data_IF_244056416917
#
_entry.id   IF_244056416917
#
_cell.length_a   1.000
_cell.length_b   1.000
_cell.length_c   1.000
_cell.angle_alpha   90.00
_cell.angle_beta   90.00
_cell.angle_gamma   90.00
#
_symmetry.space_group_name_H-M   'P 1'
#
loop_
_entity.id
_entity.type
_entity.pdbx_description
1 polymer ?
#
# COMPACT_ATOMS: atom_id res chain seq x y z
N UNK A 1 42.33 11.11 -2.93
CA UNK A 1 41.41 12.36 -2.59
C UNK A 1 39.40 12.16 -2.77
N UNK A 2 39.76 12.15 -1.23
CA UNK A 2 38.68 12.48 -0.17
C UNK A 2 39.23 12.39 1.52
N UNK A 3 39.01 14.08 1.76
CA UNK A 3 38.50 14.37 2.88
C UNK A 3 38.28 15.77 2.92
N UNK A 4 37.49 16.25 3.73
CA UNK A 4 37.29 17.29 4.34
C UNK A 4 36.59 18.17 3.26
N UNK A 5 34.70 18.28 3.87
CA UNK A 5 34.35 19.72 3.97
C UNK A 5 33.13 19.56 5.06
N UNK A 6 33.34 19.10 6.51
CA UNK A 6 33.78 20.77 7.06
C UNK A 6 32.06 21.28 7.53
N UNK A 7 31.76 20.48 8.94
CA UNK A 7 30.69 20.83 9.92
C UNK A 7 30.89 21.39 10.43
N UNK A 8 31.31 22.48 10.52
CA UNK A 8 31.42 23.96 11.69
C UNK A 8 30.38 25.33 11.14
N UNK A 9 29.82 25.18 11.58
CA UNK A 9 29.00 26.94 11.74
C UNK A 9 27.55 26.36 12.85
N UNK A 10 28.07 26.12 14.02
CA UNK A 10 26.68 26.04 15.12
C UNK A 10 27.42 26.56 16.39
N UNK A 11 28.24 28.02 16.63
CA UNK A 11 28.32 28.26 17.87
C UNK A 11 27.08 28.88 19.02
N UNK A 12 26.92 28.49 19.93
CA UNK A 12 26.23 28.56 21.06
C UNK A 12 24.75 28.46 21.44
N UNK A 13 24.77 27.11 21.77
CA UNK A 13 23.36 26.67 22.87
C UNK A 13 24.22 25.59 23.40
N UNK A 14 25.43 25.44 24.25
CA UNK A 14 25.69 24.46 25.32
C UNK A 14 26.72 25.45 26.47
N UNK A 15 26.09 26.41 27.15
CA UNK A 15 26.37 26.73 28.41
C UNK A 15 25.83 26.83 29.18
N UNK A 16 25.27 25.75 30.57
CA UNK A 16 24.78 26.09 31.53
C UNK A 16 25.21 27.20 32.42
N UNK A 17 24.05 27.98 32.50
CA UNK A 17 23.94 29.27 33.05
C UNK A 17 22.48 29.89 33.35
N UNK A 18 22.10 29.01 34.72
CA UNK A 18 20.70 29.63 35.30
C UNK A 18 20.47 31.38 35.21
N UNK A 19 19.55 31.75 34.63
CA UNK A 19 19.23 33.17 34.65
C UNK A 19 18.28 33.00 35.30
N UNK A 20 18.01 34.40 36.52
CA UNK A 20 16.29 33.93 37.21
C UNK A 20 15.35 35.32 36.71
N UNK A 21 14.35 34.89 35.87
CA UNK A 21 13.07 35.42 35.50
C UNK A 21 12.99 36.70 36.13
N UNK A 22 12.85 37.80 36.48
CA UNK A 22 11.92 38.28 36.37
C UNK A 22 10.26 38.81 36.25
N UNK A 23 9.40 39.00 37.52
CA UNK A 23 7.94 38.88 37.12
C UNK A 23 7.48 40.09 36.67
N UNK A 24 7.54 40.12 35.28
CA UNK A 24 6.88 41.29 34.23
C UNK A 24 6.74 41.01 33.16
N UNK A 25 5.71 39.54 33.01
CA UNK A 25 5.84 39.44 31.35
C UNK A 25 4.19 38.42 31.76
N UNK A 26 3.50 38.01 32.86
CA UNK A 26 2.51 37.44 33.10
C UNK A 26 1.30 37.77 32.22
N UNK A 27 1.00 38.85 31.03
CA UNK A 27 -0.19 39.00 30.26
C UNK A 27 -0.25 38.97 29.47
N UNK A 28 0.19 37.95 28.45
CA UNK A 28 0.43 37.20 26.81
C UNK A 28 0.48 36.00 26.88
N UNK A 29 0.05 35.20 27.55
CA UNK A 29 0.40 33.75 27.56
C UNK A 29 -1.60 33.00 27.82
N UNK A 30 -2.87 33.98 28.31
CA UNK A 30 -3.66 33.34 28.25
C UNK A 30 -3.83 33.13 26.73
N UNK A 31 -3.87 33.97 25.56
CA UNK A 31 -3.99 33.69 24.32
C UNK A 31 -3.79 32.43 24.12
N UNK A 32 -2.77 31.76 24.37
CA UNK A 32 -1.82 30.81 23.48
C UNK A 32 -2.20 29.47 24.25
N UNK A 33 -2.43 29.16 25.35
CA UNK A 33 -3.06 28.46 26.44
C UNK A 33 -4.46 28.23 26.04
N UNK A 34 -5.48 29.49 25.48
CA UNK A 34 -6.40 29.22 25.22
C UNK A 34 -6.59 28.66 23.50
N UNK A 35 -6.01 28.99 22.66
CA UNK A 35 -5.44 28.23 21.23
C UNK A 35 -4.91 26.82 21.49
N UNK A 36 -4.09 26.03 22.31
CA UNK A 36 -3.62 25.19 22.65
C UNK A 36 -4.72 23.71 23.33
N UNK A 37 -5.66 24.85 24.11
CA UNK A 37 -6.56 23.61 24.32
C UNK A 37 -7.80 23.71 23.90
N UNK A 38 -8.06 24.35 22.41
CA UNK A 38 -8.99 24.34 21.89
C UNK A 38 -8.69 23.07 20.60
N UNK A 39 -7.06 23.14 19.84
CA UNK A 39 -6.75 22.22 19.42
C UNK A 39 -6.77 21.11 19.88
N UNK A 40 -6.20 20.68 21.35
CA UNK A 40 -6.44 19.81 21.78
C UNK A 40 -7.65 19.39 22.16
N UNK A 41 -8.99 19.57 21.99
CA UNK A 41 -10.16 19.67 22.36
C UNK A 41 -10.35 19.09 21.12
N UNK A 42 -10.08 19.78 19.75
CA UNK A 42 -10.24 19.05 18.28
C UNK A 42 -9.73 18.02 17.99
N UNK A 43 -8.76 17.58 18.82
CA UNK A 43 -7.95 16.52 18.43
C UNK A 43 -8.98 15.37 18.83
N UNK A 44 -8.98 15.58 20.19
CA UNK A 44 -9.68 14.52 21.26
C UNK A 44 -11.36 14.30 20.43
N UNK A 45 -12.02 15.42 19.94
CA UNK A 45 -13.55 15.19 19.20
C UNK A 45 -13.08 14.19 17.73
N UNK A 46 -11.98 13.90 17.03
CA UNK A 46 -11.78 13.54 16.12
C UNK A 46 -11.92 12.19 16.10
N UNK A 47 -11.32 12.16 16.97
CA UNK A 47 -10.69 10.46 17.48
C UNK A 47 -12.08 9.67 18.32
N UNK A 48 -12.66 10.31 19.43
CA UNK A 48 -13.97 9.68 20.10
C UNK A 48 -15.14 10.11 19.49
N UNK A 49 -15.72 9.80 18.30
CA UNK A 49 -17.02 9.43 17.68
C UNK A 49 -17.08 7.98 17.84
N UNK A 50 -17.42 8.07 18.45
CA UNK A 50 -18.45 6.77 19.04
C UNK A 50 -19.45 6.21 17.42
N UNK A 51 -19.32 5.24 16.66
CA UNK A 51 -20.17 4.73 15.65
C UNK A 51 -21.72 4.08 16.17
N UNK A 52 -22.41 5.02 17.37
CA UNK A 52 -23.65 5.21 17.30
C UNK A 52 -23.87 6.51 17.85
N UNK A 53 -24.52 6.93 16.77
CA UNK A 53 -25.63 7.96 16.50
C UNK A 53 -25.58 8.57 15.04
N UNK A 54 -26.31 7.49 14.52
CA UNK A 54 -27.02 8.30 12.75
C UNK A 54 -28.29 8.44 12.92
N UNK A 55 -29.23 9.27 12.54
CA UNK A 55 -30.56 9.36 12.87
C UNK A 55 -31.47 8.54 12.13
N UNK A 56 -32.26 7.37 12.68
CA UNK A 56 -32.97 6.56 11.43
C UNK A 56 -34.45 6.95 11.51
N UNK A 57 -33.93 7.48 9.89
CA UNK A 57 -35.09 7.83 9.37
C UNK A 57 -35.89 6.69 9.22
N UNK A 58 -37.41 6.67 9.35
CA UNK A 58 -38.71 5.64 8.94
C UNK A 58 -38.58 5.39 7.82
N UNK A 59 -38.44 3.96 7.42
CA UNK A 59 -38.48 3.09 6.19
C UNK A 59 -39.02 1.99 6.82
N UNK A 60 -40.48 1.31 7.44
CA UNK A 60 -40.63 0.23 7.46
C UNK A 60 -41.19 -0.26 6.64
N UNK A 61 -41.38 0.42 5.52
CA UNK A 61 -41.76 -0.44 4.35
C UNK A 61 -40.80 -1.20 3.32
N UNK A 62 -39.84 -0.90 2.95
CA UNK A 62 -38.14 -1.51 2.68
C UNK A 62 -37.98 -2.28 3.00
N UNK A 63 -37.74 -2.47 4.64
CA UNK A 63 -36.96 -2.96 5.06
C UNK A 63 -37.84 -4.57 5.40
N UNK A 64 -39.32 -4.19 5.60
CA UNK A 64 -40.38 -5.24 5.25
C UNK A 64 -40.48 -6.26 4.22
N UNK A 65 -40.04 -5.54 2.79
CA UNK A 65 -39.77 -5.85 1.35
C UNK A 65 -38.38 -6.53 1.34
N UNK A 66 -37.49 -5.97 1.78
CA UNK A 66 -36.35 -6.96 1.87
C UNK A 66 -36.66 -8.45 2.60
N UNK A 67 -36.92 -8.16 4.01
CA UNK A 67 -36.91 -9.36 4.88
C UNK A 67 -37.63 -10.42 3.92
N UNK A 68 -38.98 -9.76 3.67
CA UNK A 68 -39.43 -10.84 2.75
C UNK A 68 -38.82 -11.48 1.12
N UNK A 69 -38.30 -10.95 0.75
CA UNK A 69 -37.24 -10.96 -0.24
C UNK A 69 -36.11 -12.08 0.07
N UNK A 70 -35.56 -12.04 1.09
CA UNK A 70 -34.78 -12.24 1.84
C UNK A 70 -35.23 -13.48 2.56
N UNK A 71 -36.88 -13.94 3.21
CA UNK A 71 -37.03 -15.18 3.77
C UNK A 71 -37.77 -16.08 2.37
N UNK A 72 -38.00 -15.44 1.36
CA UNK A 72 -38.23 -16.27 0.04
C UNK A 72 -37.26 -16.63 -0.47
N UNK A 73 -35.89 -16.41 -0.29
CA UNK A 73 -34.86 -16.79 -1.10
C UNK A 73 -33.88 -17.50 -0.09
N UNK A 74 -34.61 -17.69 1.75
CA UNK A 74 -34.08 -18.91 2.44
C UNK A 74 -34.99 -20.06 1.81
N UNK A 75 -36.23 -19.89 1.84
CA UNK A 75 -37.18 -21.12 1.43
C UNK A 75 -36.69 -21.71 0.38
N UNK A 76 -36.27 -20.76 -0.71
CA UNK A 76 -36.49 -21.61 -2.06
C UNK A 76 -34.94 -23.18 -1.52
N UNK A 77 -33.90 -22.14 -0.63
CA UNK A 77 -32.91 -22.87 -0.77
C UNK A 77 -32.45 -24.12 0.48
N UNK A 78 -34.00 -24.20 1.27
CA UNK A 78 -33.98 -25.33 2.61
C UNK A 78 -34.77 -26.42 1.12
N UNK A 79 -35.58 -26.47 0.43
CA UNK A 79 -35.98 -27.49 -0.41
C UNK A 79 -34.89 -27.62 -1.37
N UNK A 80 -33.66 -27.57 -1.69
CA UNK A 80 -32.52 -28.19 -1.84
C UNK A 80 -31.61 -28.99 -1.10
N UNK A 81 -32.07 -29.55 -0.31
CA UNK A 81 -30.97 -30.60 0.85
C UNK A 81 -31.40 -32.04 0.56
N UNK A 82 -31.56 -31.93 -1.60
CA UNK A 82 -31.69 -33.46 -1.10
C UNK A 82 -30.79 -34.10 -2.43
N UNK A 83 -29.87 -33.12 -2.99
CA UNK A 83 -29.07 -33.62 -4.06
C UNK A 83 -27.96 -33.12 -4.14
N UNK A 84 -26.85 -34.56 -4.06
CA UNK A 84 -25.81 -34.17 -4.58
C UNK A 84 -24.28 -33.37 -3.24
N UNK A 85 -23.65 -34.40 -2.85
CA UNK A 85 -22.48 -34.76 -2.51
C UNK A 85 -21.38 -34.36 -3.61
N UNK A 86 -20.92 -33.17 -4.39
CA UNK A 86 -20.43 -32.62 -5.06
C UNK A 86 -19.67 -31.26 -4.11
N UNK A 87 -18.28 -31.63 -3.38
CA UNK A 87 -17.46 -30.74 -2.79
C UNK A 87 -17.49 -29.37 -4.20
N UNK A 88 -18.39 -28.50 -3.61
CA UNK A 88 -18.58 -27.29 -4.62
C UNK A 88 -17.21 -26.71 -4.58
N UNK A 89 -16.67 -26.41 -6.07
CA UNK A 89 -14.99 -25.58 -6.30
C UNK A 89 -15.67 -24.17 -5.59
N UNK A 90 -16.97 -23.67 -6.06
CA UNK A 90 -17.44 -22.53 -5.36
C UNK A 90 -18.06 -22.58 -3.84
N UNK A 91 -17.90 -23.33 -2.99
CA UNK A 91 -17.56 -23.70 -2.04
C UNK A 91 -16.42 -23.26 -1.38
N UNK A 92 -15.36 -23.91 -1.96
CA UNK A 92 -13.95 -23.98 -1.19
C UNK A 92 -13.42 -22.59 -1.65
N UNK A 93 -13.77 -21.94 -2.68
CA UNK A 93 -13.26 -20.70 -3.08
C UNK A 93 -14.00 -19.01 -1.77
N UNK A 94 -14.98 -19.46 -1.28
CA UNK A 94 -16.17 -18.38 -0.52
C UNK A 94 -15.64 -18.67 0.91
N UNK A 95 -14.84 -19.56 0.92
CA UNK A 95 -14.38 -20.03 2.77
C UNK A 95 -12.90 -19.05 3.05
N UNK A 96 -13.30 -18.08 4.49
CA UNK A 96 -12.05 -17.54 4.85
C UNK A 96 -10.74 -18.62 4.94
N UNK A 97 -9.07 -18.18 4.86
CA UNK A 97 -8.27 -18.41 5.07
C UNK A 97 -7.89 -17.99 6.31
N UNK A 98 -7.13 -19.26 6.86
CA UNK A 98 -6.27 -18.84 7.96
C UNK A 98 -4.87 -17.66 7.95
N UNK A 99 -5.27 -16.70 8.45
CA UNK A 99 -4.42 -15.44 8.41
C UNK A 99 -2.74 -16.19 9.15
N UNK A 100 -2.90 -16.93 9.36
CA UNK A 100 -1.47 -17.51 10.12
C UNK A 100 -0.32 -17.93 9.05
N UNK A 101 0.55 -17.08 9.50
CA UNK A 101 2.27 -17.49 8.20
C UNK A 101 1.58 -16.64 6.78
N UNK A 102 0.27 -16.40 6.58
CA UNK A 102 0.41 -15.20 5.45
C UNK A 102 0.99 -14.09 5.38
N UNK A 103 1.57 -13.98 6.57
CA UNK A 103 2.96 -12.48 6.27
C UNK A 103 3.94 -13.18 5.24
N UNK A 104 4.01 -14.51 4.95
CA UNK A 104 5.32 -14.74 4.12
C UNK A 104 5.22 -14.46 2.40
N UNK A 105 3.70 -14.42 2.30
CA UNK A 105 3.33 -14.18 0.80
C UNK A 105 3.41 -12.55 0.90
N UNK A 106 3.34 -11.37 1.66
CA UNK A 106 3.15 -10.32 2.02
C UNK A 106 4.78 -10.12 2.25
N UNK A 107 6.30 -10.35 2.20
CA UNK A 107 7.37 -10.50 2.46
C UNK A 107 7.47 -10.68 0.50
N UNK A 108 7.01 -11.75 -0.14
CA UNK A 108 6.70 -11.67 -1.97
C UNK A 108 6.15 -10.23 -2.17
N UNK A 109 5.36 -9.93 -1.66
CA UNK A 109 4.88 -8.18 -1.91
C UNK A 109 6.23 -7.09 -2.07
N UNK A 110 6.39 -6.95 -0.41
CA UNK A 110 7.66 -6.40 -0.20
C UNK A 110 8.85 -6.20 -1.51
N UNK A 111 9.46 -7.56 -1.76
CA UNK A 111 10.29 -7.87 -2.48
C UNK A 111 9.65 -7.39 -4.23
N UNK A 112 8.82 -7.46 -4.42
CA UNK A 112 7.84 -7.62 -5.64
C UNK A 112 8.23 -5.52 -5.78
N UNK A 113 7.79 -4.74 -4.55
CA UNK A 113 7.79 -3.64 -4.51
C UNK A 113 8.94 -2.99 -4.77
N UNK A 114 10.38 -3.57 -4.00
CA UNK A 114 11.17 -2.94 -4.48
C UNK A 114 11.88 -2.97 -5.92
N UNK A 115 11.75 -4.03 -6.46
CA UNK A 115 12.09 -4.53 -7.76
C UNK A 115 10.80 -3.94 -8.50
N UNK A 116 9.95 -3.28 -8.70
CA UNK A 116 9.14 -2.55 -9.76
C UNK A 116 9.57 -1.24 -9.87
N UNK A 117 9.61 -0.67 -8.18
CA UNK A 117 9.47 0.64 -7.85
C UNK A 117 11.01 1.08 -8.37
N UNK A 118 12.01 0.23 -8.07
CA UNK A 118 13.18 0.99 -8.31
C UNK A 118 13.67 1.07 -9.84
N UNK A 119 13.16 -0.06 -10.91
CA UNK A 119 13.10 -0.13 -12.13
C UNK A 119 12.65 1.39 -12.57
N UNK A 120 11.19 1.47 -12.10
CA UNK A 120 10.52 2.26 -12.91
C UNK A 120 10.72 3.80 -12.83
N UNK A 121 11.08 4.00 -11.27
CA UNK A 121 12.09 5.14 -11.36
C UNK A 121 13.11 5.52 -11.50
N UNK A 122 14.42 4.66 -12.38
CA UNK A 122 15.33 4.37 -12.96
C UNK A 122 14.69 4.67 -14.26
N UNK A 123 13.64 4.17 -15.34
CA UNK A 123 13.56 4.29 -16.39
C UNK A 123 12.20 5.77 -16.68
N UNK A 124 11.40 5.92 -15.59
CA UNK A 124 11.01 6.90 -15.70
C UNK A 124 10.76 8.12 -15.08
N UNK A 125 11.57 7.80 -13.78
CA UNK A 125 11.55 9.29 -12.76
C UNK A 125 10.27 8.99 -11.49
N UNK A 126 9.94 8.43 -11.57
CA UNK A 126 8.72 7.62 -10.61
C UNK A 126 8.12 6.82 -10.27
N UNK A 127 7.94 6.68 -8.72
CA UNK A 127 7.47 5.51 -8.08
C UNK A 127 6.11 5.23 -8.55
N UNK A 128 5.82 3.98 -8.91
CA UNK A 128 4.20 3.32 -8.86
C UNK A 128 3.86 2.74 -7.24
N UNK A 129 4.47 2.65 -6.13
CA UNK A 129 4.04 2.25 -5.25
C UNK A 129 4.29 3.05 -4.11
N UNK A 130 5.50 3.92 -4.07
CA UNK A 130 5.58 5.00 -3.27
C UNK A 130 5.49 5.99 -3.69
N UNK A 131 4.33 6.72 -2.77
CA UNK A 131 3.69 8.37 -3.04
C UNK A 131 4.02 9.07 -2.62
N UNK A 132 4.92 9.24 -1.14
CA UNK A 132 5.60 10.42 -0.74
C UNK A 132 6.43 11.32 -1.95
N UNK A 133 7.35 10.70 -2.30
CA UNK A 133 8.30 11.10 -2.87
C UNK A 133 7.46 11.82 -4.47
N UNK A 134 6.32 11.26 -5.38
CA UNK A 134 5.72 11.61 -6.17
C UNK A 134 5.06 12.89 -5.49
N UNK A 135 4.90 13.08 -4.41
CA UNK A 135 3.97 14.39 -3.95
C UNK A 135 5.04 15.59 -3.81
N UNK A 136 6.60 14.82 -3.54
CA UNK A 136 7.33 16.25 -3.70
C UNK A 136 7.48 16.34 -5.20
N UNK A 137 7.49 15.81 -6.31
CA UNK A 137 7.97 15.84 -7.43
C UNK A 137 6.49 17.11 -7.96
N UNK A 138 5.67 16.48 -7.68
CA UNK A 138 4.24 17.18 -7.96
C UNK A 138 4.48 18.59 -7.64
N UNK A 139 4.77 18.89 -6.17
CA UNK A 139 5.13 20.18 -5.51
C UNK A 139 6.16 21.09 -6.06
N UNK A 140 7.26 20.55 -6.51
CA UNK A 140 8.56 21.11 -7.50
C UNK A 140 7.85 21.67 -8.74
N UNK A 141 6.65 20.45 -9.48
CA UNK A 141 6.51 20.96 -10.51
C UNK A 141 5.35 22.19 -10.57
N UNK A 142 4.81 22.94 -9.32
CA UNK A 142 4.59 23.58 -9.53
C UNK A 142 5.27 25.34 -8.93
N UNK A 143 6.08 24.76 -8.76
CA UNK A 143 7.10 26.00 -8.25
C UNK A 143 7.84 25.93 -9.76
N UNK A 144 7.48 25.31 -10.65
CA UNK A 144 8.69 25.34 -12.25
C UNK A 144 10.11 24.90 -11.82
N UNK A 145 10.31 23.98 -10.75
CA UNK A 145 11.47 23.76 -10.67
C UNK A 145 11.66 21.85 -11.12
N UNK A 146 11.29 21.81 -12.17
CA UNK A 146 11.36 20.60 -13.23
C UNK A 146 12.70 20.30 -13.39
N UNK A 147 12.99 19.03 -12.69
CA UNK A 147 14.28 18.33 -13.32
C UNK A 147 14.11 17.98 -14.92
N UNK A 148 13.18 17.62 -15.18
CA UNK A 148 12.10 17.11 -16.49
C UNK A 148 10.97 17.79 -16.82
N UNK A 149 10.86 18.09 -18.22
CA UNK A 149 9.35 17.91 -18.81
C UNK A 149 8.10 17.30 -18.20
N UNK A 150 6.96 18.42 -17.67
CA UNK A 150 6.31 17.17 -17.26
C UNK A 150 6.78 16.28 -16.31
N UNK A 151 7.89 16.01 -15.82
CA UNK A 151 7.60 14.83 -14.64
C UNK A 151 6.84 14.75 -13.63
N UNK A 152 6.38 15.97 -13.28
CA UNK A 152 5.48 16.26 -11.98
C UNK A 152 3.87 15.34 -12.71
N UNK A 153 3.63 15.47 -14.00
CA UNK A 153 2.66 14.87 -14.34
C UNK A 153 2.59 13.32 -14.38
N UNK A 154 3.34 12.60 -14.66
CA UNK A 154 4.15 11.48 -14.23
C UNK A 154 3.16 11.08 -12.70
N UNK A 155 4.40 12.00 -11.96
CA UNK A 155 4.04 12.10 -10.19
C UNK A 155 2.44 11.98 -9.80
N UNK A 156 1.74 12.96 -10.69
CA UNK A 156 0.56 13.27 -10.58
C UNK A 156 -0.67 11.95 -10.90
N UNK A 157 -0.25 11.59 -11.98
CA UNK A 157 -0.60 10.39 -12.65
C UNK A 157 -0.80 8.87 -11.51
N UNK A 158 0.14 8.63 -11.27
CA UNK A 158 0.79 7.53 -10.12
C UNK A 158 0.13 8.05 -9.34
N UNK A 159 0.63 9.29 -8.37
CA UNK A 159 -1.19 9.38 -7.04
C UNK A 159 -2.14 9.05 -7.21
N UNK A 160 -2.69 9.97 -8.33
CA UNK A 160 -4.29 9.17 -8.86
C UNK A 160 -4.87 7.82 -8.82
N UNK A 161 -3.73 7.63 -9.86
CA UNK A 161 -4.23 6.00 -9.95
C UNK A 161 -3.92 4.71 -8.46
N UNK A 162 -2.77 5.37 -8.07
CA UNK A 162 -2.41 4.85 -6.41
C UNK A 162 -3.69 4.97 -5.63
N UNK A 163 -4.84 6.38 -5.70
CA UNK A 163 -5.68 6.46 -4.72
C UNK A 163 -7.08 5.83 -5.57
N UNK A 164 -7.10 5.42 -6.97
CA UNK A 164 -8.33 4.71 -7.38
C UNK A 164 -8.15 3.66 -7.06
N UNK A 165 -6.89 3.04 -7.55
CA UNK A 165 -6.50 1.75 -6.97
C UNK A 165 -6.79 1.11 -5.80
N UNK A 166 -6.43 2.23 -4.38
CA UNK A 166 -7.28 1.77 -3.14
C UNK A 166 -8.49 1.94 -3.27
N UNK A 167 -9.06 2.50 -3.48
CA UNK A 167 -10.62 2.81 -3.69
C UNK A 167 -11.31 1.06 -4.25
N UNK A 168 -10.96 1.06 -5.48
CA UNK A 168 -11.05 -0.34 -6.28
C UNK A 168 -10.85 -1.22 -5.03
N UNK A 169 -10.14 -1.93 -4.90
CA UNK A 169 -9.68 -2.57 -4.14
C UNK A 169 -10.59 -3.08 -3.14
N UNK A 170 -10.49 -2.02 -2.30
CA UNK A 170 -10.82 -1.70 -0.97
C UNK A 170 -12.65 -2.30 -1.20
N UNK A 171 -13.23 -1.36 -2.49
CA UNK A 171 -14.75 -2.25 -2.44
C UNK A 171 -14.91 -2.94 -2.70
N UNK A 172 -13.54 -4.12 -3.61
CA UNK A 172 -14.20 -5.22 -3.86
C UNK A 172 -13.55 -6.45 -2.69
N UNK A 173 -12.75 -5.84 -1.93
CA UNK A 173 -12.74 -6.84 -0.70
C UNK A 173 -13.97 -6.30 0.43
N UNK A 174 -14.43 -5.66 0.18
CA UNK A 174 -15.58 -5.71 1.36
C UNK A 174 -16.78 -5.80 0.47
N UNK A 175 -17.01 -6.05 -0.75
CA UNK A 175 -18.22 -7.00 -2.01
C UNK A 175 -17.96 -8.73 -1.77
N UNK A 176 -16.78 -9.13 -1.78
CA UNK A 176 -16.47 -10.61 -1.72
C UNK A 176 -16.05 -10.69 -0.14
N UNK A 177 -15.49 -10.24 0.87
CA UNK A 177 -15.00 -10.30 1.76
C UNK A 177 -13.74 -10.32 2.20
N UNK A 178 -13.19 -9.51 2.89
CA UNK A 178 -11.35 -9.18 2.93
C UNK A 178 -10.87 -10.36 3.22
N UNK A 179 -11.24 -11.24 4.20
CA UNK A 179 -10.70 -12.79 3.99
C UNK A 179 -10.64 -13.67 3.58
N UNK A 180 -12.15 -13.97 2.14
CA UNK A 180 -12.31 -14.98 1.53
C UNK A 180 -11.30 -14.95 0.83
N UNK A 181 -10.99 -16.46 -0.05
CA UNK A 181 -9.98 -16.92 -0.61
C UNK A 181 -10.12 -16.48 -2.06
N UNK A 182 -11.21 -16.44 -2.83
CA UNK A 182 -12.04 -15.86 -4.03
C UNK A 182 -11.05 -14.16 -3.83
N UNK A 183 -11.28 -13.77 -2.65
CA UNK A 183 -11.23 -12.47 -3.05
C UNK A 183 -9.73 -11.96 -2.88
N UNK A 184 -8.84 -13.13 -2.49
CA UNK A 184 -7.81 -12.42 -2.53
C UNK A 184 -7.03 -13.55 -3.64
N UNK A 185 -7.66 -14.31 -4.23
CA UNK A 185 -6.80 -14.98 -5.45
C UNK A 185 -7.13 -14.01 -6.59
N UNK A 186 -8.97 -13.64 -6.65
CA UNK A 186 -8.98 -12.28 -7.37
C UNK A 186 -8.32 -10.92 -7.99
N UNK A 187 -7.84 -10.37 -6.57
CA UNK A 187 -7.25 -9.54 -6.12
C UNK A 187 -5.72 -9.41 -6.59
N UNK A 188 -4.78 -10.61 -6.35
CA UNK A 188 -3.78 -11.21 -7.14
C UNK A 188 -3.86 -11.24 -8.60
N UNK A 189 -4.65 -12.07 -9.29
CA UNK A 189 -5.07 -12.04 -10.48
C UNK A 189 -5.42 -10.88 -11.44
N UNK A 190 -6.14 -9.71 -10.49
CA UNK A 190 -5.79 -8.70 -11.21
C UNK A 190 -4.83 -7.98 -11.43
N UNK A 191 -3.96 -7.94 -10.36
CA UNK A 191 -2.38 -7.53 -9.99
C UNK A 191 -1.55 -8.18 -11.18
N UNK A 192 -1.52 -9.68 -11.35
CA UNK A 192 -1.00 -10.47 -12.31
C UNK A 192 -0.76 -9.59 -13.61
N UNK A 193 -2.46 -9.49 -14.47
CA UNK A 193 -2.88 -8.96 -15.04
C UNK A 193 -2.50 -7.67 -15.90
N UNK A 194 -2.20 -6.90 -14.88
CA UNK A 194 -1.39 -5.55 -15.13
C UNK A 194 -0.37 -5.64 -15.26
N UNK A 195 0.66 -6.52 -14.09
CA UNK A 195 1.69 -6.64 -14.54
C UNK A 195 2.37 -7.19 -16.10
N UNK A 196 1.21 -8.36 -16.36
CA UNK A 196 1.63 -8.73 -17.43
C UNK A 196 1.25 -8.33 -18.27
N UNK A 197 -0.04 -7.08 -18.70
CA UNK A 197 0.08 -6.25 -19.95
C UNK A 197 1.06 -5.30 -20.09
N UNK A 198 1.47 -4.95 -18.61
CA UNK A 198 2.73 -3.52 -18.57
C UNK A 198 4.04 -4.37 -19.86
N UNK A 199 4.12 -5.32 -19.17
CA UNK A 199 5.37 -6.42 -19.37
C UNK A 199 5.37 -6.52 -20.76
N UNK A 200 3.57 -6.90 -21.70
CA UNK A 200 3.85 -7.38 -22.99
C UNK A 200 3.96 -5.81 -23.58
N UNK A 201 3.49 -4.89 -23.14
CA UNK A 201 3.46 -3.62 -24.10
C UNK A 201 5.04 -2.89 -24.10
N UNK A 202 5.75 -3.25 -23.19
CA UNK A 202 7.26 -2.80 -22.98
C UNK A 202 7.95 -3.88 -23.98
N UNK A 203 7.62 -4.93 -23.96
CA UNK A 203 8.91 -6.29 -24.82
C UNK A 203 8.69 -6.04 -25.90
N UNK A 204 6.97 -5.85 -27.05
CA UNK A 204 6.56 -5.87 -28.02
C UNK A 204 7.37 -4.36 -28.49
N UNK A 205 7.68 -3.67 -28.12
CA UNK A 205 8.67 -2.13 -28.40
C UNK A 205 7.08 -1.04 -28.39
N UNK A 206 5.78 -1.18 -28.36
CA UNK A 206 4.43 -0.39 -28.16
C UNK A 206 4.75 0.97 -27.50
N UNK A 207 5.73 0.40 -26.44
CA UNK A 207 6.00 1.07 -25.14
C UNK A 207 7.25 1.10 -24.78
N UNK A 208 8.17 2.49 -24.96
CA UNK A 208 9.68 3.30 -25.02
C UNK A 208 9.71 1.93 -22.87
N UNK A 209 11.09 1.63 -23.26
CA UNK A 209 11.03 1.03 -22.08
C UNK A 209 12.32 1.95 -21.36
N UNK A 210 13.32 1.87 -21.50
CA UNK A 210 14.00 2.87 -20.77
C UNK A 210 14.64 4.18 -21.96
N UNK A 211 14.89 4.83 -21.61
CA UNK A 211 14.91 5.91 -22.69
C UNK A 211 16.40 6.02 -23.39
N UNK A 212 16.46 5.55 -24.60
CA UNK A 212 17.77 5.91 -25.14
C UNK A 212 19.09 6.83 -25.44
N UNK A 213 18.43 8.15 -24.73
CA UNK A 213 18.74 9.58 -24.88
C UNK A 213 18.16 9.70 -23.57
N UNK A 214 18.87 10.29 -22.38
CA UNK A 214 18.08 10.91 -21.03
C UNK A 214 17.82 12.38 -21.72
N UNK A 215 18.68 12.94 -22.58
CA UNK A 215 19.20 14.56 -22.79
C UNK A 215 17.99 14.93 -23.67
N UNK A 216 17.65 13.98 -24.51
CA UNK A 216 16.29 14.19 -25.65
C UNK A 216 14.96 14.91 -24.37
N UNK A 217 14.94 15.95 -25.05
CA UNK A 217 13.73 16.94 -24.17
C UNK A 217 12.34 16.65 -24.82
N UNK A 218 12.19 15.23 -25.29
CA UNK A 218 10.79 15.03 -26.26
C UNK A 218 10.31 14.27 -25.00
N UNK A 219 8.73 14.28 -24.62
CA UNK A 219 8.25 13.43 -23.81
C UNK A 219 7.62 12.52 -24.20
N UNK A 220 7.89 11.78 -23.75
CA UNK A 220 6.87 10.19 -24.47
C UNK A 220 5.62 9.96 -23.20
N UNK A 221 4.77 10.12 -24.11
CA UNK A 221 3.66 9.98 -23.18
C UNK A 221 3.13 8.17 -23.63
N UNK A 222 3.44 8.08 -24.19
CA UNK A 222 3.45 6.47 -23.61
C UNK A 222 3.81 5.47 -22.52
N UNK A 223 4.39 6.68 -21.78
CA UNK A 223 5.12 6.06 -20.51
C UNK A 223 3.72 5.52 -19.53
N UNK A 224 3.10 6.79 -19.71
CA UNK A 224 1.76 6.49 -18.76
C UNK A 224 0.93 5.88 -18.13
N UNK A 225 0.96 4.32 -19.78
CA UNK A 225 0.10 3.40 -19.41
C UNK A 225 0.77 2.37 -18.84
N UNK A 226 2.16 2.38 -18.40
CA UNK A 226 2.62 1.48 -17.13
C UNK A 226 2.33 1.85 -15.88
N UNK A 227 2.42 3.46 -15.98
CA UNK A 227 2.40 4.25 -14.91
C UNK A 227 0.86 3.86 -14.19
N UNK A 228 -0.09 4.30 -14.90
CA UNK A 228 -1.47 3.67 -14.49
C UNK A 228 -1.90 2.47 -13.57
N UNK A 229 -1.32 1.75 -14.90
CA UNK A 229 -1.70 0.09 -14.48
C UNK A 229 -0.93 -0.49 -13.67
N UNK A 230 0.54 -0.14 -13.08
CA UNK A 230 1.36 -0.71 -11.92
C UNK A 230 0.90 -0.13 -10.74
N UNK A 231 0.88 1.52 -11.03
CA UNK A 231 0.21 2.13 -9.75
C UNK A 231 -1.16 1.62 -9.37
N UNK A 232 -2.13 1.42 -9.82
CA UNK A 232 -3.17 0.79 -9.56
C UNK A 232 -2.98 -0.80 -8.82
N UNK A 233 -2.12 -1.25 -9.50
CA UNK A 233 -2.05 -2.79 -9.12
C UNK A 233 -1.10 -2.70 -7.59
N UNK A 234 -0.40 -1.52 -7.60
CA UNK A 234 0.58 -1.61 -6.18
C UNK A 234 -0.35 -0.98 -5.01
N UNK A 235 -1.61 -0.44 -5.26
CA UNK A 235 -2.50 -0.17 -3.94
C UNK A 235 -3.31 -1.49 -4.02
N UNK A 236 -2.97 -2.65 -4.64
CA UNK A 236 -4.11 -4.11 -4.66
C UNK A 236 -3.18 -4.71 -3.11
N UNK A 237 -2.17 -4.54 -3.06
CA UNK A 237 -1.05 -5.31 -2.07
C UNK A 237 -1.18 -4.64 -0.72
N UNK A 238 -1.23 -3.46 -0.67
CA UNK A 238 -1.30 -2.33 0.68
C UNK A 238 -2.79 -3.02 0.94
N UNK A 239 -3.97 -3.00 0.40
CA UNK A 239 -4.92 -3.41 0.77
C UNK A 239 -5.65 -4.71 1.27
N UNK A 240 -4.65 -5.65 0.65
CA UNK A 240 -4.35 -7.13 0.95
C UNK A 240 -3.72 -7.26 2.22
N UNK A 241 -2.58 -6.58 2.49
CA UNK A 241 -2.15 -6.50 3.55
C UNK A 241 -2.44 -6.43 4.65
N UNK A 242 -3.56 -4.75 4.58
CA UNK A 242 -4.43 -4.80 5.65
C UNK A 242 -5.56 -5.59 6.12
N UNK A 243 -6.54 -5.47 4.93
CA UNK A 243 -7.27 -7.57 5.23
C UNK A 243 -7.04 -8.32 5.43
N UNK A 244 -5.82 -8.47 5.54
CA UNK A 244 -4.97 -9.63 5.70
C UNK A 244 -4.75 -9.13 7.96
N UNK A 245 -4.64 -8.26 8.06
CA UNK A 245 -4.46 -7.79 9.42
C UNK A 245 -2.58 -7.58 9.69
N UNK A 246 -2.38 -7.69 8.82
CA UNK A 246 -0.50 -7.67 8.53
C UNK A 246 -0.36 -5.89 8.98
N UNK A 247 -1.00 -5.22 9.54
CA UNK A 247 -0.93 -3.44 9.36
C UNK A 247 0.95 -3.08 9.12
N UNK A 248 1.60 -4.01 10.19
CA UNK A 248 3.12 -3.57 10.18
C UNK A 248 3.77 -4.27 9.15
N UNK A 249 3.52 -5.07 7.90
CA UNK A 249 3.96 -4.68 6.81
C UNK A 249 2.76 -4.59 5.46
N UNK A 250 3.02 -3.41 5.56
CA UNK A 250 2.17 -2.08 4.84
C UNK A 250 2.55 -2.40 3.23
N UNK A 251 3.61 -3.38 2.75
CA UNK A 251 4.13 -3.71 1.29
C UNK A 251 4.41 -2.37 0.61
N UNK A 252 4.35 -1.36 0.85
CA UNK A 252 4.71 -0.08 0.05
C UNK A 252 4.95 0.59 0.60
N UNK A 253 5.04 1.17 1.81
CA UNK A 253 5.42 2.38 2.98
C UNK A 253 6.33 1.67 3.57
N UNK A 254 7.46 2.19 3.61
CA UNK A 254 8.63 1.88 4.18
C UNK A 254 8.77 2.60 5.44
N UNK A 255 8.75 3.76 4.98
CA UNK A 255 8.99 5.34 6.28
C UNK A 255 8.82 4.54 7.87
N UNK A 256 7.38 4.57 7.54
CA UNK A 256 5.68 4.20 9.16
C UNK A 256 6.70 2.68 9.27
N UNK A 257 7.44 1.48 8.47
CA UNK A 257 7.97 0.53 9.20
C UNK A 257 8.56 1.02 9.49
N UNK A 258 10.11 1.19 9.18
CA UNK A 258 11.18 1.88 9.86
C UNK A 258 11.26 2.47 10.95
N UNK A 259 10.23 3.84 11.47
CA UNK A 259 10.08 4.39 12.43
C UNK A 259 9.44 3.43 13.24
N UNK A 260 8.45 2.35 13.03
CA UNK A 260 7.62 1.57 13.74
C UNK A 260 9.16 0.77 14.42
N UNK A 261 9.87 0.45 13.66
CA UNK A 261 10.64 -0.63 13.53
C UNK A 261 11.74 -0.14 14.48
N UNK A 262 12.12 0.68 14.73
CA UNK A 262 13.59 1.69 15.58
C UNK A 262 12.36 1.98 17.14
N UNK A 263 11.27 2.42 17.12
CA UNK A 263 10.58 3.23 18.05
C UNK A 263 10.16 1.78 19.21
N UNK A 264 10.49 0.37 18.70
CA UNK A 264 10.11 -0.80 19.38
C UNK A 264 10.42 -0.74 20.67
N UNK A 265 9.90 -0.60 21.51
CA UNK A 265 10.17 -1.08 22.95
C UNK A 265 10.89 -2.23 23.25
N UNK A 266 10.70 -2.80 22.27
CA UNK A 266 11.23 -4.57 22.83
C UNK A 266 12.28 -4.77 21.55
N UNK A 267 12.52 -3.39 20.76
CA UNK A 267 13.78 -3.88 19.81
C UNK A 267 15.12 -5.27 20.12
N UNK A 268 15.54 -4.96 21.30
CA UNK A 268 16.49 -5.65 21.38
C UNK A 268 16.09 -7.21 22.72
N UNK A 269 14.95 -7.44 22.69
CA UNK A 269 14.59 -8.55 22.83
C UNK A 269 14.59 -9.92 22.15
N UNK A 270 15.03 -10.90 22.52
CA UNK A 270 15.46 -12.14 21.40
C UNK A 270 13.93 -12.82 20.34
N UNK A 271 12.89 -12.50 21.36
CA UNK A 271 12.02 -12.60 20.48
C UNK A 271 10.90 -11.91 20.33
N UNK A 272 10.46 -11.10 19.51
CA UNK A 272 9.60 -10.16 18.67
C UNK A 272 9.15 -10.52 17.24
N UNK A 273 8.31 -11.07 17.38
CA UNK A 273 7.71 -11.47 15.86
C UNK A 273 7.10 -10.22 14.98
N UNK A 274 6.39 -9.02 15.77
CA UNK A 274 6.05 -8.29 14.96
C UNK A 274 7.76 -7.45 14.52
N UNK A 275 8.68 -6.98 15.39
CA UNK A 275 9.42 -6.61 14.65
C UNK A 275 10.22 -7.40 13.49
N UNK A 276 10.54 -9.01 13.64
CA UNK A 276 10.97 -9.79 12.82
C UNK A 276 10.47 -9.48 11.74
N UNK A 277 9.10 -9.31 11.47
CA UNK A 277 8.51 -8.92 10.24
C UNK A 277 8.85 -7.66 9.66
N UNK A 278 8.54 -6.71 10.40
CA UNK A 278 9.13 -5.50 9.58
C UNK A 278 10.44 -5.65 9.41
N UNK A 279 11.43 -6.09 9.84
CA UNK A 279 12.50 -5.82 9.26
C UNK A 279 13.13 -6.73 8.59
N UNK A 280 12.36 -8.33 7.98
CA UNK A 280 12.35 -8.94 7.15
C UNK A 280 11.79 -8.49 5.76
N UNK A 281 10.72 -7.57 6.10
CA UNK A 281 9.61 -6.46 5.22
C UNK A 281 10.70 -5.51 4.43
N UNK A 282 11.15 -4.78 5.36
CA UNK A 282 12.41 -3.74 4.61
C UNK A 282 13.77 -4.08 4.10
N UNK A 283 14.46 -5.44 4.44
CA UNK A 283 15.35 -6.46 4.01
C UNK A 283 15.24 -6.57 2.60
N UNK A 284 13.98 -7.39 2.40
CA UNK A 284 13.39 -7.86 0.86
C UNK A 284 13.21 -6.41 0.15
N UNK A 285 12.16 -5.59 0.59
CA UNK A 285 11.78 -4.24 -0.22
C UNK A 285 13.40 -4.06 -0.60
N UNK A 286 14.59 -4.00 -0.04
CA UNK A 286 15.50 -3.33 0.16
C UNK A 286 16.53 -4.47 -1.10
N UNK A 287 16.15 -5.45 -0.81
CA UNK A 287 17.07 -6.41 -1.49
C UNK A 287 15.75 -5.85 -3.44
N UNK A 288 14.87 -6.32 -3.33
CA UNK A 288 14.23 -6.34 -3.99
C UNK A 288 14.70 -4.64 -5.47
N UNK A 289 14.88 -3.61 -4.63
CA UNK A 289 15.09 -2.99 -5.07
C UNK A 289 17.12 -2.88 -5.84
N UNK A 290 17.89 -3.49 -5.09
CA UNK A 290 18.96 -3.90 -5.48
C UNK A 290 18.64 -4.13 -6.70
N UNK A 291 18.39 -5.80 -6.63
CA UNK A 291 17.98 -6.53 -7.97
C UNK A 291 17.50 -6.21 -8.98
N UNK A 292 16.74 -4.95 -9.21
CA UNK A 292 15.78 -4.05 -9.80
C UNK A 292 16.90 -3.11 -10.85
N UNK A 293 17.68 -2.56 -10.10
CA UNK A 293 18.28 -1.74 -9.94
C UNK A 293 19.88 -2.55 -11.38
N UNK A 294 20.17 -3.68 -10.29
CA UNK A 294 21.09 -4.62 -11.12
C UNK A 294 20.56 -5.38 -12.14
N UNK A 295 19.50 -5.63 -12.47
CA UNK A 295 18.67 -6.75 -13.88
C UNK A 295 18.61 -4.70 -15.17
N UNK A 296 17.77 -4.16 -14.40
CA UNK A 296 18.09 -3.30 -15.70
C UNK A 296 19.27 -2.29 -16.15
N UNK A 297 20.21 -2.51 -15.37
CA UNK A 297 21.76 -2.44 -15.63
C UNK A 297 22.06 -2.91 -16.73
N UNK A 298 21.64 -4.53 -16.72
CA UNK A 298 22.59 -5.30 -17.17
C UNK A 298 21.43 -6.15 -18.40
N UNK A 299 20.26 -5.81 -18.44
CA UNK A 299 19.04 -5.87 -19.51
C UNK A 299 18.98 -4.80 -19.97
N UNK A 300 19.55 -3.32 -20.06
CA UNK A 300 18.97 -2.49 -20.33
C UNK A 300 17.05 -2.22 -20.64
N UNK A 301 16.77 -2.59 -20.15
CA UNK A 301 15.27 -2.38 -20.26
C UNK A 301 14.72 -3.11 -18.64
N UNK A 302 13.47 -2.82 -18.49
CA UNK A 302 12.29 -2.90 -17.68
C UNK A 302 11.64 -4.11 -17.88
N UNK A 303 11.59 -4.67 -19.17
CA UNK A 303 10.59 -5.91 -19.27
C UNK A 303 10.64 -6.83 -18.87
N UNK A 304 12.11 -7.36 -18.19
CA UNK A 304 12.65 -8.96 -17.31
C UNK A 304 12.11 -8.54 -15.96
N UNK A 305 12.10 -7.25 -15.30
CA UNK A 305 11.90 -7.13 -14.07
C UNK A 305 10.27 -7.42 -14.15
N UNK A 306 9.35 -6.59 -15.37
CA UNK A 306 7.89 -6.58 -14.65
C UNK A 306 7.78 -7.89 -15.06
N UNK A 307 8.15 -8.76 -15.88
CA UNK A 307 8.16 -10.65 -15.79
C UNK A 307 8.38 -10.89 -14.53
N UNK A 308 9.45 -10.83 -14.34
CA UNK A 308 9.85 -11.68 -12.45
C UNK A 308 8.75 -11.25 -11.67
N UNK A 309 8.15 -9.79 -11.67
CA UNK A 309 6.76 -9.46 -10.57
C UNK A 309 5.95 -10.02 -10.95
N UNK A 310 5.66 -10.42 -12.08
CA UNK A 310 4.33 -10.97 -12.78
C UNK A 310 4.22 -12.58 -12.35
N UNK A 311 5.30 -12.75 -12.04
CA UNK A 311 5.39 -14.64 -11.44
C UNK A 311 5.41 -14.85 -9.99
N UNK A 312 6.01 -13.77 -9.69
CA UNK A 312 5.89 -13.35 -8.52
C UNK A 312 4.74 -13.45 -7.80
N UNK A 313 4.21 -12.82 -8.23
CA UNK A 313 2.60 -12.03 -7.94
C UNK A 313 1.46 -13.13 -8.36
N UNK A 314 2.06 -13.81 -9.50
CA UNK A 314 1.04 -15.28 -9.81
C UNK A 314 1.32 -16.38 -8.91
N UNK A 315 2.69 -16.99 -8.32
CA UNK A 315 3.07 -17.74 -7.30
C UNK A 315 1.95 -17.41 -6.16
N UNK A 316 2.29 -16.01 -5.50
CA UNK A 316 1.44 -15.34 -4.64
C UNK A 316 -0.15 -15.71 -4.77
N UNK A 317 -0.97 -15.52 -5.87
CA UNK A 317 -2.13 -15.93 -6.25
C UNK A 317 -2.41 -17.31 -6.00
N UNK A 318 -1.73 -18.50 -6.71
CA UNK A 318 -1.90 -19.38 -6.81
C UNK A 318 -1.64 -20.55 -5.48
N UNK A 319 -0.88 -19.82 -4.42
CA UNK A 319 -0.39 -20.00 -3.16
C UNK A 319 -1.52 -20.14 -2.19
N UNK A 320 -2.48 -18.71 -2.68
CA UNK A 320 -3.90 -18.16 -1.69
C UNK A 320 -4.57 -20.18 -2.14
N UNK A 321 -4.88 -20.17 -3.20
CA UNK A 321 -5.49 -21.41 -3.47
C UNK A 321 -5.27 -22.35 -2.79
N UNK A 322 -3.77 -23.06 -2.15
CA UNK A 322 -3.86 -24.19 -1.65
C UNK A 322 -3.51 -24.01 -0.28
N UNK A 323 -3.86 -22.30 0.19
CA UNK A 323 -3.58 -22.18 1.64
C UNK A 323 -4.82 -22.52 3.12
N UNK A 324 -4.13 -22.67 3.53
CA UNK A 324 -5.46 -23.50 4.65
C UNK A 324 -6.45 -22.74 5.27
N UNK A 325 -7.71 -23.26 5.72
CA UNK A 325 -8.78 -22.61 6.23
C UNK A 325 -8.92 -22.59 7.45
N UNK A 326 -9.38 -21.31 7.93
CA UNK A 326 -9.74 -21.38 9.54
C UNK A 326 -10.52 -22.49 10.07
N UNK A 327 -10.02 -22.96 10.76
CA UNK A 327 -10.80 -24.28 11.65
C UNK A 327 -11.74 -24.19 12.21
N UNK A 328 -12.20 -22.98 12.14
CA UNK A 328 -13.69 -22.69 13.14
C UNK A 328 -15.17 -23.22 12.19
N UNK A 329 -14.88 -23.57 11.09
CA UNK A 329 -16.21 -23.86 10.02
C UNK A 329 -16.30 -25.50 9.22
N UNK A 330 -15.80 -26.12 10.77
CA UNK A 330 -16.06 -28.00 10.56
C UNK A 330 -16.60 -28.35 11.87
N UNK A 331 -16.91 -27.82 12.63
CA UNK A 331 -17.59 -27.95 14.31
C UNK A 331 -18.21 -27.57 14.35
N UNK A 332 -19.74 -27.91 13.49
CA UNK A 332 -20.92 -27.69 14.41
C UNK A 332 -21.58 -28.74 13.42
#
# INVERSE_FOLDING_TARGET
MLHRLAWTDWPGLISGKSVPISPHSAANNQGLNSAWGKIRRSHEVFWNCHFEDIPRFPTSSLLQFCFSLQRSHQESVTMSTSLDSKKSVAGFLKRDINAKHAEVLLYGCCLSSGLVDSTLYNAYNTFVSMQTGNTIFVGLGASNQNLKPYGWARSLTSIGCFVIGCFLFARLNRLLGPRRRVTLVLSFLLQVAMLVITASLVQSGVIAGIPSNPASSETHWSQEAPIVLLSIQSAGQIVASRALGFNEIPTVVITSLLCNLVSDPKLFLLRNEKRDRRMVAFVLTLIGAIAGGWITKATRDISPVLWMAAGLKLIISVSWIFWRENEGASAV
#
